data_IF_322343605300
#
_entry.id   IF_322343605300
#
_cell.length_a   1.000
_cell.length_b   1.000
_cell.length_c   1.000
_cell.angle_alpha   90.00
_cell.angle_beta   90.00
_cell.angle_gamma   90.00
#
_symmetry.space_group_name_H-M   'P 1'
#
loop_
_entity.id
_entity.type
_entity.pdbx_description
1 polymer ?
#
# COMPACT_ATOMS: atom_id res chain seq x y z
N UNK A 1 -37.63 25.64 18.01
CA UNK A 1 -36.63 25.11 16.82
C UNK A 1 -37.22 23.40 17.31
N UNK A 2 -37.81 22.96 16.24
CA UNK A 2 -37.96 21.15 16.13
C UNK A 2 -36.89 20.78 16.27
N UNK A 3 -36.67 19.61 17.21
CA UNK A 3 -35.78 19.01 18.20
C UNK A 3 -35.83 17.71 17.15
N UNK A 4 -34.15 17.36 16.10
CA UNK A 4 -34.23 16.47 15.16
C UNK A 4 -33.02 15.64 15.85
N UNK A 5 -33.74 14.36 15.85
CA UNK A 5 -32.85 12.90 16.01
C UNK A 5 -31.88 12.55 14.86
N UNK A 6 -30.81 12.20 14.52
CA UNK A 6 -30.08 11.80 13.74
C UNK A 6 -29.96 10.14 14.40
N UNK A 7 -30.29 9.54 13.59
CA UNK A 7 -29.85 7.52 13.86
C UNK A 7 -28.89 7.55 12.58
N UNK A 8 -27.94 6.68 12.87
CA UNK A 8 -26.65 6.20 12.12
C UNK A 8 -26.41 4.67 12.19
N UNK A 9 -26.59 3.29 11.27
CA UNK A 9 -26.74 2.63 10.93
C UNK A 9 -25.01 2.17 10.06
N UNK A 10 -24.17 1.67 10.98
CA UNK A 10 -22.76 1.97 10.51
C UNK A 10 -22.28 0.80 10.04
N UNK A 11 -22.44 -0.09 8.67
CA UNK A 11 -22.01 -1.43 8.28
C UNK A 11 -20.61 -1.17 7.90
N UNK A 12 -20.58 -2.42 7.31
CA UNK A 12 -18.79 -2.60 6.20
C UNK A 12 -18.38 -1.99 5.33
N UNK A 13 -20.02 -1.64 4.63
CA UNK A 13 -20.03 -1.07 3.15
C UNK A 13 -21.03 -0.32 2.73
N UNK A 14 -21.89 0.12 3.51
CA UNK A 14 -22.69 1.16 3.75
C UNK A 14 -22.68 2.08 5.41
N UNK A 15 -23.21 3.05 5.01
CA UNK A 15 -24.05 3.77 6.31
C UNK A 15 -25.28 4.09 5.81
N UNK A 16 -26.67 3.64 6.70
CA UNK A 16 -28.01 4.00 7.09
C UNK A 16 -28.05 5.42 7.60
N UNK A 17 -28.95 6.14 7.48
CA UNK A 17 -29.01 7.36 8.27
C UNK A 17 -30.44 7.69 7.84
N UNK A 18 -30.61 7.96 9.31
CA UNK A 18 -32.53 8.86 9.38
C UNK A 18 -32.25 9.89 10.08
N UNK A 19 -33.40 10.43 9.80
CA UNK A 19 -33.71 11.80 10.54
C UNK A 19 -35.08 11.60 11.22
N UNK A 20 -35.44 12.12 12.66
CA UNK A 20 -36.70 12.08 12.82
C UNK A 20 -36.96 13.39 14.11
N UNK A 21 -38.27 13.73 13.86
CA UNK A 21 -38.71 15.03 14.75
C UNK A 21 -38.91 14.03 15.85
N UNK A 22 -38.01 14.57 17.39
CA UNK A 22 -38.24 13.86 18.09
C UNK A 22 -39.46 14.17 18.98
N UNK A 23 -40.19 15.46 18.73
CA UNK A 23 -41.49 15.89 19.12
C UNK A 23 -42.81 15.18 18.91
N UNK A 24 -42.52 14.63 17.51
CA UNK A 24 -43.72 14.37 16.68
C UNK A 24 -43.48 12.84 16.40
N UNK A 25 -42.37 12.40 16.63
CA UNK A 25 -41.99 10.82 16.01
C UNK A 25 -42.17 10.84 14.71
N UNK A 26 -42.47 12.13 13.41
CA UNK A 26 -42.26 11.83 12.08
C UNK A 26 -40.93 11.64 11.12
N UNK A 27 -40.53 11.06 10.74
CA UNK A 27 -39.66 10.69 9.94
C UNK A 27 -39.72 11.70 8.69
N UNK A 28 -38.45 12.66 8.71
CA UNK A 28 -38.22 13.40 8.28
C UNK A 28 -37.54 13.39 6.92
N UNK A 29 -36.49 12.19 6.87
CA UNK A 29 -35.74 11.80 6.05
C UNK A 29 -34.97 10.67 5.97
N UNK A 30 -34.68 10.23 6.00
CA UNK A 30 -33.62 8.53 5.42
C UNK A 30 -32.88 8.38 3.90
N UNK A 31 -31.75 7.31 4.60
CA UNK A 31 -30.93 7.20 2.86
C UNK A 31 -29.96 6.19 3.90
N UNK A 32 -29.80 5.56 2.68
CA UNK A 32 -28.30 4.48 2.74
C UNK A 32 -27.14 5.26 1.81
N UNK A 33 -25.80 5.41 2.42
CA UNK A 33 -24.87 5.74 2.04
C UNK A 33 -23.81 3.97 2.07
N UNK A 34 -23.89 4.16 0.43
CA UNK A 34 -23.22 2.53 -0.15
C UNK A 34 -21.38 3.21 -0.80
N UNK A 35 -20.76 1.91 0.16
CA UNK A 35 -19.33 2.29 -0.45
C UNK A 35 -18.78 1.01 -0.88
N UNK A 36 -17.50 0.83 -1.26
CA UNK A 36 -16.99 -0.16 -1.64
C UNK A 36 -16.34 -0.87 -0.13
N UNK A 37 -16.46 -2.06 0.02
CA UNK A 37 -16.00 -2.91 1.21
C UNK A 37 -13.98 -2.55 1.17
N UNK A 38 -13.73 -1.90 2.63
CA UNK A 38 -12.12 -1.37 2.45
C UNK A 38 -11.91 -3.20 2.08
N UNK A 39 -11.36 -3.58 0.50
CA UNK A 39 -10.59 -5.04 0.63
C UNK A 39 -9.34 -4.84 1.89
N UNK A 40 -9.23 -6.11 2.52
CA UNK A 40 -7.82 -6.22 3.41
C UNK A 40 -7.29 -6.83 2.00
N UNK A 41 -7.08 -6.78 0.93
CA UNK A 41 -6.33 -7.90 -0.02
C UNK A 41 -5.13 -7.09 -0.32
N UNK A 42 -5.99 -5.26 -0.93
CA UNK A 42 -5.54 -4.22 -1.59
C UNK A 42 -4.12 -3.66 -0.50
N UNK A 43 -4.63 -3.54 0.62
CA UNK A 43 -3.42 -2.92 1.71
C UNK A 43 -2.34 -4.25 2.13
N UNK A 44 -2.88 -5.39 1.89
CA UNK A 44 -1.98 -6.94 2.28
C UNK A 44 -0.77 -6.72 1.08
N UNK A 45 -1.39 -6.72 -0.46
CA UNK A 45 -0.65 -6.60 -1.65
C UNK A 45 0.65 -5.63 -1.58
N UNK A 46 -0.30 -4.46 -1.38
CA UNK A 46 0.71 -3.14 -1.08
C UNK A 46 2.02 -3.43 -0.20
N UNK A 47 1.26 -3.71 0.88
CA UNK A 47 2.45 -4.19 1.79
C UNK A 47 3.55 -5.56 1.59
N UNK A 48 3.24 -6.17 0.59
CA UNK A 48 3.78 -7.53 -0.25
C UNK A 48 4.87 -6.73 -1.29
N UNK A 49 4.33 -5.73 -1.85
CA UNK A 49 5.18 -5.73 -3.24
C UNK A 49 6.23 -4.44 -2.32
N UNK A 50 6.03 -3.55 -1.36
CA UNK A 50 7.10 -2.94 -0.39
C UNK A 50 8.10 -3.80 0.10
N UNK A 51 7.69 -4.96 0.60
CA UNK A 51 8.62 -5.65 1.50
C UNK A 51 9.71 -6.27 -0.12
N UNK A 52 8.99 -6.80 -0.73
CA UNK A 52 9.99 -7.21 -2.26
C UNK A 52 10.62 -6.41 -2.85
N UNK A 53 10.22 -4.74 -2.96
CA UNK A 53 11.15 -3.81 -3.80
C UNK A 53 12.41 -3.53 -2.17
N UNK A 54 11.83 -3.82 -0.87
CA UNK A 54 12.78 -3.25 -0.05
C UNK A 54 14.43 -4.47 -0.17
N UNK A 55 13.39 -5.47 -0.06
CA UNK A 55 14.30 -6.83 -0.57
C UNK A 55 15.26 -6.87 -1.55
N UNK A 56 14.83 -6.62 -2.50
CA UNK A 56 15.78 -6.10 -3.98
C UNK A 56 16.51 -4.75 -3.76
N UNK A 57 16.10 -3.72 -3.17
CA UNK A 57 17.06 -2.68 -3.22
C UNK A 57 18.48 -2.81 -1.88
N UNK A 58 17.89 -3.93 -0.68
CA UNK A 58 19.48 -4.36 -0.12
C UNK A 58 20.18 -5.04 -0.72
N UNK A 59 19.69 -5.85 -1.27
CA UNK A 59 20.33 -7.33 -2.19
C UNK A 59 21.45 -6.31 -3.32
N UNK A 60 20.94 -5.99 -3.52
CA UNK A 60 21.64 -4.95 -4.82
C UNK A 60 22.83 -3.83 -3.86
N UNK A 61 22.43 -3.00 -3.48
CA UNK A 61 23.15 -1.90 -2.41
C UNK A 61 24.26 -2.80 -2.05
N UNK A 62 23.66 -4.00 -1.16
CA UNK A 62 24.96 -5.38 -0.32
C UNK A 62 25.83 -5.39 -1.42
N UNK A 63 25.50 -6.02 -2.71
CA UNK A 63 26.83 -6.18 -3.71
C UNK A 63 27.46 -5.04 -3.52
N UNK A 64 26.72 -3.91 -3.96
CA UNK A 64 27.68 -3.02 -4.23
C UNK A 64 28.80 -2.46 -3.77
N UNK A 65 28.39 -2.52 -2.26
CA UNK A 65 29.06 -2.21 -1.01
C UNK A 65 30.38 -3.03 -0.92
N UNK A 66 29.86 -4.09 -1.38
CA UNK A 66 31.21 -5.29 -1.27
C UNK A 66 31.95 -4.98 -2.76
N UNK A 67 31.38 -4.61 -3.67
CA UNK A 67 32.36 -4.12 -4.62
C UNK A 67 33.11 -3.08 -4.43
N UNK A 68 32.89 -2.27 -3.74
CA UNK A 68 33.51 -1.21 -3.17
C UNK A 68 34.24 -1.15 -2.36
N UNK A 69 34.07 -1.87 -1.52
CA UNK A 69 35.21 -2.69 -0.27
C UNK A 69 36.63 -3.04 -0.80
N UNK A 70 36.17 -4.21 -1.88
CA UNK A 70 37.26 -5.11 -2.35
C UNK A 70 37.81 -3.89 -3.29
N UNK A 71 37.61 -3.08 -4.09
CA UNK A 71 38.26 -2.27 -4.85
C UNK A 71 39.03 -0.97 -3.98
N UNK A 72 38.37 -0.61 -3.19
CA UNK A 72 39.45 0.01 -1.81
C UNK A 72 40.41 -0.53 -1.18
N UNK A 73 40.34 -1.93 -1.14
CA UNK A 73 41.22 -2.51 -0.49
C UNK A 73 42.49 -3.49 -1.20
N UNK A 74 42.40 -2.76 -2.50
CA UNK A 74 43.06 -3.20 -3.62
C UNK A 74 42.73 -5.11 -3.56
N UNK A 75 41.62 -5.49 -3.51
CA UNK A 75 41.01 -6.84 -3.43
C UNK A 75 40.53 -6.98 -5.00
N UNK A 76 40.72 -6.17 -5.81
CA UNK A 76 39.90 -6.29 -6.96
C UNK A 76 39.97 -8.14 -7.77
N UNK A 77 41.17 -8.82 -7.83
CA UNK A 77 40.90 -10.18 -8.33
C UNK A 77 39.84 -11.04 -7.38
N UNK A 78 39.63 -10.69 -6.59
CA UNK A 78 37.91 -11.33 -5.82
C UNK A 78 36.94 -10.75 -6.37
N UNK A 79 36.59 -9.60 -7.37
CA UNK A 79 35.83 -9.43 -7.79
C UNK A 79 34.69 -10.29 -9.18
N UNK A 80 35.86 -10.84 -9.45
CA UNK A 80 35.65 -12.48 -10.69
C UNK A 80 34.77 -13.30 -10.14
N UNK A 81 34.63 -13.05 -8.77
CA UNK A 81 33.39 -14.34 -8.26
C UNK A 81 32.37 -13.88 -8.33
N UNK A 82 31.89 -12.31 -8.22
CA UNK A 82 30.80 -11.98 -8.43
C UNK A 82 29.95 -12.34 -9.87
N UNK A 83 28.39 -12.84 -9.23
CA UNK A 83 27.87 -12.94 -10.42
C UNK A 83 27.82 -11.74 -11.82
N UNK A 84 28.65 -11.74 -12.84
CA UNK A 84 28.39 -10.81 -13.85
C UNK A 84 26.83 -10.29 -14.63
N UNK A 85 25.89 -11.36 -14.00
CA UNK A 85 24.29 -11.42 -13.78
C UNK A 85 23.62 -10.15 -13.61
N UNK A 86 24.00 -9.48 -12.39
CA UNK A 86 23.69 -8.38 -11.82
C UNK A 86 23.40 -7.50 -12.21
N UNK A 87 23.79 -7.28 -13.29
CA UNK A 87 23.58 -6.09 -14.20
C UNK A 87 22.56 -5.60 -15.25
N UNK A 88 21.56 -7.16 -15.61
CA UNK A 88 20.63 -6.71 -16.05
C UNK A 88 19.24 -7.23 -15.99
N UNK A 89 18.86 -6.32 -14.27
CA UNK A 89 17.63 -6.01 -14.23
C UNK A 89 16.98 -5.11 -14.35
N UNK A 90 17.63 -3.72 -14.75
CA UNK A 90 17.40 -2.70 -15.07
C UNK A 90 16.87 -2.03 -15.61
N UNK A 91 16.79 -2.68 -17.10
CA UNK A 91 15.65 -2.45 -18.14
C UNK A 91 14.48 -2.75 -18.26
N UNK A 92 14.12 -3.97 -17.08
CA UNK A 92 12.95 -4.42 -16.93
C UNK A 92 11.59 -3.42 -16.49
N UNK A 93 12.39 -2.64 -15.43
CA UNK A 93 11.54 -2.07 -14.36
C UNK A 93 10.63 -0.84 -14.93
N UNK A 94 11.39 -0.15 -15.95
CA UNK A 94 9.65 1.36 -16.64
C UNK A 94 9.16 1.23 -17.54
N UNK A 95 9.11 0.14 -18.31
CA UNK A 95 8.03 -0.83 -18.60
C UNK A 95 6.85 -1.23 -18.12
N UNK A 96 6.39 -1.36 -16.75
CA UNK A 96 5.18 -1.63 -15.86
C UNK A 96 4.42 -0.43 -15.36
N UNK A 97 5.24 0.66 -15.58
CA UNK A 97 4.60 1.85 -14.93
C UNK A 97 3.90 3.07 -15.84
N UNK A 98 3.65 2.52 -17.05
CA UNK A 98 3.01 3.38 -18.02
C UNK A 98 1.80 2.37 -18.35
#
# INVERSE_FOLDING_TARGET
MSNLVLGLDIGISSVGWGIINEETGEIIDAGVRLFEEADRNANEDRRNFRSARRLKRRRKHRLERTKEFLTENSLKKWLKIFPKDLELSNELHIKTLL
#
